data_IF_502349502194
#
_entry.id   IF_502349502194
#
_cell.length_a   1.000
_cell.length_b   1.000
_cell.length_c   1.000
_cell.angle_alpha   90.00
_cell.angle_beta   90.00
_cell.angle_gamma   90.00
#
_symmetry.space_group_name_H-M   'P 1'
#
loop_
_entity.id
_entity.type
_entity.pdbx_description
1 polymer ?
#
# COMPACT_ATOMS: atom_id res chain seq x y z
N UNK A 1 -2.29 -24.57 27.36
CA UNK A 1 -0.98 -25.01 28.30
C UNK A 1 -0.93 -23.98 29.55
N UNK A 2 -0.92 -24.27 30.37
CA UNK A 2 -1.14 -24.07 31.90
C UNK A 2 -0.66 -22.74 32.26
N UNK A 3 -1.03 -21.49 33.02
CA UNK A 3 -0.58 -21.00 33.70
C UNK A 3 0.57 -21.10 34.65
N UNK A 4 0.51 -21.93 35.01
CA UNK A 4 1.38 -22.45 36.15
C UNK A 4 2.64 -22.53 35.38
N UNK A 5 2.63 -22.95 33.99
CA UNK A 5 3.99 -23.78 33.48
C UNK A 5 5.19 -21.85 33.30
N UNK A 6 3.99 -20.63 32.93
CA UNK A 6 4.63 -19.49 32.63
C UNK A 6 4.89 -18.76 33.63
N UNK A 7 4.36 -18.90 35.35
CA UNK A 7 4.77 -18.36 36.65
C UNK A 7 6.38 -19.13 36.99
N UNK A 8 6.29 -20.49 36.89
CA UNK A 8 7.83 -21.45 36.98
C UNK A 8 8.60 -20.99 36.34
N UNK A 9 8.72 -20.85 34.66
CA UNK A 9 9.47 -19.95 33.67
C UNK A 9 9.50 -18.69 33.90
N UNK A 10 9.01 -18.02 34.74
CA UNK A 10 9.18 -16.37 34.91
C UNK A 10 10.22 -16.44 36.31
N UNK A 11 10.12 -17.54 37.09
CA UNK A 11 10.84 -17.60 38.37
C UNK A 11 11.49 -18.23 38.41
N UNK A 12 12.16 -19.09 37.19
CA UNK A 12 13.34 -19.47 37.02
C UNK A 12 14.53 -18.68 36.54
N UNK A 13 13.47 -17.61 35.55
CA UNK A 13 14.14 -17.08 34.71
C UNK A 13 14.86 -15.79 35.85
N UNK A 14 13.70 -15.08 36.72
CA UNK A 14 14.37 -14.55 37.91
C UNK A 14 15.69 -14.90 38.64
N UNK A 15 15.24 -16.19 39.14
CA UNK A 15 16.81 -16.78 39.91
C UNK A 15 18.11 -16.57 38.57
N UNK A 16 18.44 -17.34 37.67
CA UNK A 16 19.29 -17.35 36.74
C UNK A 16 20.06 -15.68 36.60
N UNK A 17 19.08 -14.73 36.60
CA UNK A 17 19.75 -13.22 36.54
C UNK A 17 19.66 -13.23 37.75
N UNK A 18 19.75 -13.62 38.69
CA UNK A 18 20.21 -12.58 40.11
C UNK A 18 21.83 -13.74 40.15
N UNK A 19 21.93 -15.02 39.94
CA UNK A 19 22.93 -16.06 39.79
C UNK A 19 24.18 -15.42 38.29
N UNK A 20 23.85 -15.19 37.23
CA UNK A 20 24.61 -15.15 36.14
C UNK A 20 24.65 -13.66 35.96
N UNK A 21 24.43 -12.70 36.52
CA UNK A 21 24.32 -10.79 36.08
C UNK A 21 24.75 -10.70 34.87
N UNK A 22 25.06 -9.84 34.16
CA UNK A 22 24.64 -9.13 32.98
C UNK A 22 24.71 -9.95 31.78
N UNK A 23 25.36 -10.87 32.13
CA UNK A 23 25.36 -12.24 30.96
C UNK A 23 23.78 -13.00 31.13
N UNK A 24 23.17 -12.96 32.07
CA UNK A 24 21.82 -13.82 31.89
C UNK A 24 20.64 -12.62 31.35
N UNK A 25 20.69 -11.22 31.44
CA UNK A 25 20.35 -9.96 30.68
C UNK A 25 20.39 -10.37 29.26
N UNK A 26 21.29 -10.58 28.49
CA UNK A 26 21.60 -10.56 27.48
C UNK A 26 21.28 -11.87 26.68
N UNK A 27 21.49 -12.87 27.41
CA UNK A 27 21.02 -14.55 27.04
C UNK A 27 19.27 -13.92 26.51
N UNK A 28 18.78 -12.88 27.34
CA UNK A 28 16.87 -12.99 27.65
C UNK A 28 16.80 -12.22 26.52
N UNK A 29 17.72 -11.01 26.21
CA UNK A 29 16.80 -9.77 25.18
C UNK A 29 17.62 -9.92 24.43
N UNK A 30 18.33 -10.81 23.22
CA UNK A 30 19.40 -11.21 22.15
C UNK A 30 18.15 -12.09 21.20
N UNK A 31 17.76 -13.45 21.85
CA UNK A 31 16.14 -14.07 20.93
C UNK A 31 15.30 -13.11 21.04
N UNK A 32 14.79 -11.84 21.67
CA UNK A 32 13.42 -11.23 21.92
C UNK A 32 13.90 -10.21 20.48
N UNK A 33 15.00 -10.06 20.44
CA UNK A 33 15.57 -9.07 19.77
C UNK A 33 15.44 -9.01 18.02
N UNK A 34 15.93 -10.22 18.19
CA UNK A 34 16.06 -11.43 17.00
C UNK A 34 14.91 -11.90 16.79
N UNK A 35 13.80 -11.84 16.99
CA UNK A 35 12.85 -12.47 16.68
C UNK A 35 11.72 -11.47 16.75
N UNK A 36 11.70 -10.10 17.05
CA UNK A 36 11.29 -8.58 16.40
C UNK A 36 11.99 -8.37 15.30
N UNK A 37 13.29 -8.22 15.30
CA UNK A 37 13.69 -8.38 13.50
C UNK A 37 13.63 -9.29 12.43
N UNK A 38 13.40 -10.71 12.70
CA UNK A 38 12.75 -11.49 11.58
C UNK A 38 11.16 -11.44 11.83
N UNK A 39 10.40 -10.96 12.88
CA UNK A 39 9.13 -10.28 12.24
C UNK A 39 9.03 -9.18 11.50
N UNK A 40 9.89 -8.51 11.62
CA UNK A 40 10.03 -7.08 10.88
C UNK A 40 10.39 -7.52 9.51
N UNK A 41 11.60 -8.33 9.40
CA UNK A 41 11.72 -8.80 8.06
C UNK A 41 10.70 -9.82 6.99
N UNK A 42 9.93 -10.48 8.06
CA UNK A 42 8.63 -11.26 7.34
C UNK A 42 7.55 -10.20 6.81
N UNK A 43 7.14 -9.33 7.91
CA UNK A 43 6.39 -8.09 7.28
C UNK A 43 6.96 -7.45 6.22
N UNK A 44 8.16 -7.39 5.54
CA UNK A 44 8.79 -6.72 4.78
C UNK A 44 8.72 -7.14 3.40
N UNK A 45 9.12 -9.34 3.77
CA UNK A 45 9.10 -10.15 2.82
C UNK A 45 7.58 -10.57 2.45
N UNK A 46 6.51 -10.13 3.02
CA UNK A 46 5.08 -10.26 3.02
C UNK A 46 4.33 -9.00 1.85
N UNK A 47 5.29 -7.87 1.62
CA UNK A 47 4.87 -7.10 0.69
C UNK A 47 5.63 -6.84 -0.31
N UNK A 48 6.69 -8.20 -1.27
CA UNK A 48 7.07 -8.55 -2.35
C UNK A 48 5.82 -9.55 -2.51
N UNK A 49 4.43 -9.56 -2.22
CA UNK A 49 3.41 -9.95 -2.90
C UNK A 49 4.02 -9.69 -4.38
N UNK A 50 3.56 -11.12 -4.72
CA UNK A 50 3.17 -11.27 -6.42
C UNK A 50 2.01 -10.19 -6.91
N UNK A 51 2.83 -9.09 -7.07
CA UNK A 51 1.59 -8.23 -7.73
C UNK A 51 0.79 -8.62 -8.62
N UNK A 52 -0.37 -8.94 -8.49
CA UNK A 52 -1.32 -9.75 -9.63
C UNK A 52 -1.49 -8.63 -10.85
N UNK A 53 -1.07 -8.71 -11.70
CA UNK A 53 -1.15 -7.87 -13.10
C UNK A 53 -1.99 -8.48 -13.60
N UNK A 54 -3.30 -7.69 -13.90
CA UNK A 54 -4.34 -7.96 -14.71
C UNK A 54 -4.18 -7.26 -16.28
N UNK A 55 -4.34 -7.68 -17.06
CA UNK A 55 -3.97 -7.59 -18.14
C UNK A 55 -4.94 -6.91 -19.31
N UNK A 56 -6.51 -7.20 -18.78
CA UNK A 56 -7.68 -6.58 -19.47
C UNK A 56 -8.84 -6.11 -18.18
N UNK A 57 -9.74 -5.32 -18.32
CA UNK A 57 -10.84 -4.65 -17.43
C UNK A 57 -11.53 -5.95 -17.50
N UNK A 58 -12.07 -6.77 -17.86
CA UNK A 58 -13.04 -8.03 -18.19
C UNK A 58 -12.54 -9.19 -17.12
N UNK A 59 -10.86 -9.50 -17.11
CA UNK A 59 -10.45 -9.59 -16.10
C UNK A 59 -10.25 -9.57 -14.72
N UNK A 60 -10.70 -8.06 -14.37
CA UNK A 60 -10.64 -7.46 -13.22
C UNK A 60 -12.09 -7.66 -12.67
N UNK A 61 -13.10 -7.75 -13.48
CA UNK A 61 -14.22 -7.72 -13.15
C UNK A 61 -15.10 -9.52 -13.00
N UNK A 62 -14.51 -10.30 -13.56
CA UNK A 62 -14.55 -11.54 -13.32
C UNK A 62 -13.85 -11.84 -12.52
N UNK A 63 -12.73 -11.53 -11.73
CA UNK A 63 -11.89 -11.73 -10.56
C UNK A 63 -12.34 -10.82 -9.09
N UNK A 64 -13.08 -9.65 -9.25
CA UNK A 64 -13.12 -8.34 -8.46
C UNK A 64 -14.97 -8.06 -8.35
N UNK A 65 -15.66 -8.49 -8.93
CA UNK A 65 -16.71 -7.67 -9.91
C UNK A 65 -16.54 -6.43 -10.58
N UNK A 66 -17.66 -6.04 -10.33
CA UNK A 66 -18.01 -4.93 -11.13
C UNK A 66 -17.29 -3.73 -9.44
N UNK A 67 -16.92 -3.03 -10.28
CA UNK A 67 -16.22 -1.49 -9.65
C UNK A 67 -17.36 -0.78 -8.94
N UNK A 68 -16.76 0.11 -7.54
CA UNK A 68 -18.31 0.69 -7.04
C UNK A 68 -17.79 2.19 -8.09
N UNK A 69 -16.96 2.75 -8.69
CA UNK A 69 -16.48 3.74 -9.12
C UNK A 69 -15.78 3.92 -10.19
N UNK A 70 -15.47 4.39 -11.52
CA UNK A 70 -14.67 4.23 -12.75
C UNK A 70 -13.91 5.81 -12.50
N UNK A 71 -12.54 5.98 -12.41
CA UNK A 71 -11.78 7.13 -12.71
C UNK A 71 -11.50 7.09 -14.16
N UNK A 72 -11.48 7.58 -15.27
CA UNK A 72 -11.34 8.13 -16.63
C UNK A 72 -10.47 8.98 -16.86
N UNK A 73 -8.99 8.50 -17.23
CA UNK A 73 -8.06 9.73 -17.34
C UNK A 73 -8.02 10.05 -18.54
N UNK A 74 -8.25 9.58 -19.75
CA UNK A 74 -8.12 9.21 -20.69
C UNK A 74 -9.43 8.93 -21.51
N UNK A 75 -10.35 9.94 -22.17
CA UNK A 75 -11.48 8.87 -22.34
C UNK A 75 -11.58 8.39 -24.31
N UNK A 76 -9.94 8.30 -24.63
CA UNK A 76 -9.66 7.68 -25.96
C UNK A 76 -9.15 6.23 -25.30
N UNK A 77 -8.55 6.03 -23.91
CA UNK A 77 -8.56 4.96 -23.40
C UNK A 77 -8.92 4.26 -22.21
N UNK A 78 -10.84 4.60 -22.39
CA UNK A 78 -11.66 4.74 -21.24
C UNK A 78 -11.65 2.91 -21.06
N UNK A 79 -11.55 2.32 -22.04
CA UNK A 79 -11.45 0.85 -21.58
C UNK A 79 -10.39 0.16 -21.91
N UNK A 80 -9.45 0.66 -21.40
CA UNK A 80 -8.02 0.16 -21.46
C UNK A 80 -7.67 0.49 -19.74
N UNK A 81 -7.17 -0.95 -19.04
CA UNK A 81 -6.63 -0.48 -17.42
C UNK A 81 -5.65 0.28 -17.87
N UNK A 82 -4.69 1.60 -18.56
CA UNK A 82 -3.57 2.48 -18.70
C UNK A 82 -4.52 3.43 -18.93
N UNK A 83 -6.15 3.68 -18.87
CA UNK A 83 -7.07 5.11 -19.27
C UNK A 83 -8.13 5.28 -18.10
N UNK A 84 -7.86 4.38 -16.67
CA UNK A 84 -8.95 4.36 -16.39
C UNK A 84 -8.41 3.64 -14.51
N UNK A 85 -8.91 4.02 -13.93
CA UNK A 85 -8.42 3.68 -12.27
C UNK A 85 -9.94 3.41 -12.02
N UNK A 86 -9.68 1.86 -11.16
CA UNK A 86 -11.01 1.42 -11.19
C UNK A 86 -10.74 1.19 -9.25
N UNK A 87 -12.31 1.75 -8.75
CA UNK A 87 -12.35 2.29 -7.60
C UNK A 87 -13.15 1.27 -7.17
N UNK A 88 -12.06 0.34 -5.99
CA UNK A 88 -13.42 -0.96 -4.94
C UNK A 88 -13.53 -0.36 -3.74
N UNK A 89 -14.33 0.45 -3.32
CA UNK A 89 -14.51 1.61 -1.92
C UNK A 89 -14.74 -0.08 -1.00
N UNK A 90 -15.74 -0.78 -1.29
CA UNK A 90 -16.01 -1.97 -0.25
C UNK A 90 -14.88 -2.81 0.19
N UNK A 91 -13.96 -3.21 -0.83
CA UNK A 91 -12.77 -4.04 -0.48
C UNK A 91 -11.39 -2.84 -0.31
N UNK A 92 -12.15 -1.42 -0.34
CA UNK A 92 -10.80 -1.21 0.18
C UNK A 92 -9.53 -0.82 -0.85
N UNK A 93 -9.72 -1.16 -2.37
CA UNK A 93 -8.82 -1.50 -2.95
C UNK A 93 -8.56 -0.52 -4.32
N UNK A 94 -7.93 0.01 -4.59
CA UNK A 94 -7.80 0.55 -6.14
C UNK A 94 -6.89 -0.11 -7.25
N UNK A 95 -7.51 -0.24 -8.52
CA UNK A 95 -6.48 -0.79 -9.68
C UNK A 95 -6.15 0.04 -10.36
N UNK A 96 -5.31 0.40 -10.82
CA UNK A 96 -4.18 1.50 -11.61
C UNK A 96 -3.43 0.16 -12.54
N UNK A 97 -3.48 0.70 -13.65
CA UNK A 97 -2.41 0.19 -14.94
C UNK A 97 -2.54 -1.59 -14.74
N UNK A 98 -4.11 -2.40 -14.18
CA UNK A 98 -3.50 -3.48 -14.15
C UNK A 98 -2.96 -4.13 -12.24
N UNK A 99 -2.61 -2.63 -12.20
CA UNK A 99 -1.86 -3.31 -10.68
C UNK A 99 -2.99 -3.08 -8.86
N UNK A 100 -2.61 -4.05 -7.92
CA UNK A 100 -3.79 -3.58 -6.87
C UNK A 100 -3.28 -2.74 -5.79
N UNK A 101 -3.52 -1.80 -5.59
CA UNK A 101 -3.15 -0.77 -4.02
C UNK A 101 -4.07 -0.52 -3.17
N UNK A 102 -4.12 -1.03 -1.84
CA UNK A 102 -4.84 -1.17 -1.34
C UNK A 102 -5.06 0.24 -0.08
N UNK A 103 -5.99 0.52 -0.27
CA UNK A 103 -6.36 2.22 0.19
C UNK A 103 -5.23 2.31 1.52
N UNK A 104 -4.56 1.57 2.46
CA UNK A 104 -4.18 2.08 3.28
C UNK A 104 -2.32 2.08 3.02
N UNK A 105 -2.63 1.49 1.77
CA UNK A 105 -0.75 1.81 1.19
C UNK A 105 -0.76 3.19 0.29
N UNK A 106 -1.91 3.95 0.18
CA UNK A 106 -1.89 5.37 -0.45
C UNK A 106 -1.95 6.48 0.54
N UNK A 107 -0.71 6.75 0.25
CA UNK A 107 -0.56 7.74 1.30
C UNK A 107 -0.76 8.95 1.40
N UNK A 108 -0.93 9.89 -0.57
CA UNK A 108 -1.67 11.30 -0.54
C UNK A 108 -1.29 11.26 -2.02
N UNK A 109 -2.44 11.86 -2.35
CA UNK A 109 -3.10 11.85 -3.70
C UNK A 109 -2.90 13.33 -3.83
N UNK A 110 -2.39 13.46 -5.61
CA UNK A 110 -2.15 15.27 -5.87
C UNK A 110 -2.30 15.44 -7.00
N UNK A 111 -2.38 16.26 -7.76
CA UNK A 111 -2.01 16.41 -9.31
C UNK A 111 -0.91 17.87 -9.27
N UNK A 112 -0.09 17.39 -10.89
CA UNK A 112 1.05 18.66 -11.40
C UNK A 112 1.14 19.26 -13.03
N UNK A 113 1.25 20.07 -13.29
CA UNK A 113 1.44 20.00 -14.90
C UNK A 113 2.94 19.51 -15.05
N UNK A 114 3.41 18.22 -15.94
CA UNK A 114 4.48 18.61 -16.38
C UNK A 114 5.33 19.58 -17.32
N UNK A 115 4.70 20.40 -17.58
CA UNK A 115 5.30 21.90 -18.40
C UNK A 115 6.82 22.11 -17.87
N UNK A 116 7.33 22.54 -18.86
CA UNK A 116 9.04 23.08 -19.05
C UNK A 116 8.37 24.67 -19.43
N UNK A 117 9.76 25.17 -19.23
CA UNK A 117 10.02 26.17 -19.90
C UNK A 117 9.89 26.20 -21.72
N UNK A 118 9.74 25.31 -22.18
CA UNK A 118 10.29 25.10 -23.13
C UNK A 118 9.34 23.92 -23.47
N UNK A 119 8.29 23.50 -22.99
CA UNK A 119 7.07 22.28 -23.53
C UNK A 119 5.98 22.24 -22.85
N UNK A 120 4.66 22.58 -23.50
CA UNK A 120 3.50 22.13 -22.96
C UNK A 120 3.27 21.34 -22.83
N UNK A 121 3.49 20.68 -21.09
CA UNK A 121 3.34 19.72 -20.75
C UNK A 121 1.46 18.90 -20.11
N UNK A 122 1.71 17.40 -20.28
CA UNK A 122 0.19 17.33 -19.71
C UNK A 122 0.20 17.56 -18.05
N UNK A 123 -1.22 17.46 -17.39
CA UNK A 123 -1.66 17.43 -16.22
C UNK A 123 -1.40 16.21 -16.41
N UNK A 124 -0.76 15.62 -14.90
CA UNK A 124 -0.54 14.53 -14.15
C UNK A 124 -1.38 14.38 -12.98
N UNK A 125 -1.80 12.95 -12.85
CA UNK A 125 -3.00 12.62 -11.24
C UNK A 125 -1.45 11.76 -10.59
N UNK A 126 -1.00 12.53 -9.16
CA UNK A 126 0.13 11.77 -8.64
C UNK A 126 -0.72 10.99 -7.60
N UNK A 127 -0.45 9.70 -7.43
CA UNK A 127 -0.89 8.83 -6.47
C UNK A 127 0.54 8.22 -5.47
N UNK A 128 0.72 8.98 -4.27
CA UNK A 128 1.88 8.39 -3.62
C UNK A 128 1.40 7.06 -2.62
N UNK A 129 2.27 6.02 -3.10
CA UNK A 129 2.01 4.96 -2.24
C UNK A 129 3.72 4.54 -1.45
N UNK A 130 3.18 3.76 -0.69
CA UNK A 130 3.76 3.22 0.60
C UNK A 130 5.46 2.77 -0.25
N UNK A 131 4.90 2.26 -1.59
CA UNK A 131 6.07 1.43 -2.66
C UNK A 131 6.56 2.24 -3.77
N UNK A 132 5.36 3.10 -4.18
CA UNK A 132 5.90 3.89 -5.69
C UNK A 132 5.50 4.78 -5.41
N UNK A 133 5.46 6.02 -6.70
CA UNK A 133 5.02 7.51 -6.80
C UNK A 133 3.97 6.81 -8.22
N UNK A 134 2.95 6.79 -8.38
CA UNK A 134 2.13 6.46 -9.56
C UNK A 134 2.13 7.99 -10.38
N UNK A 135 2.40 7.82 -12.00
CA UNK A 135 2.27 9.03 -12.21
C UNK A 135 1.78 8.62 -13.41
N UNK A 136 0.07 9.38 -13.67
CA UNK A 136 -0.80 9.11 -14.03
C UNK A 136 -1.57 10.39 -15.51
N UNK A 137 -0.90 10.48 -16.77
CA UNK A 137 -1.31 11.44 -17.93
C UNK A 137 -3.08 11.41 -17.24
N UNK A 138 -3.34 12.44 -17.45
CA UNK A 138 -4.63 13.16 -17.53
C UNK A 138 -5.53 14.17 -18.28
N UNK A 139 -4.47 14.57 -19.34
CA UNK A 139 -4.18 15.34 -20.37
C UNK A 139 -3.84 17.14 -20.60
N UNK A 140 -4.80 17.81 -21.11
CA UNK A 140 -4.01 19.03 -20.66
C UNK A 140 -5.14 20.23 -20.15
N UNK A 141 -6.54 19.83 -19.31
CA UNK A 141 -7.27 20.28 -18.99
C UNK A 141 -7.03 20.32 -17.06
N UNK A 142 -6.39 21.45 -16.39
CA UNK A 142 -6.33 21.70 -15.31
C UNK A 142 -7.42 21.46 -14.22
N UNK A 143 -8.42 22.23 -14.49
CA UNK A 143 -10.03 21.89 -13.48
C UNK A 143 -9.91 20.39 -13.86
N UNK A 144 -10.22 19.62 -14.62
CA UNK A 144 -10.45 17.98 -15.22
C UNK A 144 -9.43 17.57 -13.90
N UNK A 145 -7.70 17.94 -14.14
CA UNK A 145 -6.63 17.06 -13.36
C UNK A 145 -7.13 17.39 -11.79
N UNK A 146 -7.90 18.55 -11.80
CA UNK A 146 -8.08 18.70 -10.03
C UNK A 146 -9.46 18.13 -9.53
N UNK A 147 -10.38 17.87 -9.93
CA UNK A 147 -11.74 17.86 -9.67
C UNK A 147 -11.50 16.13 -9.54
N UNK A 148 -10.65 15.89 -10.64
CA UNK A 148 -10.31 13.88 -10.57
C UNK A 148 -9.51 13.63 -8.92
N UNK A 149 -8.20 14.37 -8.94
CA UNK A 149 -7.46 14.22 -7.40
C UNK A 149 -8.45 14.34 -6.41
N UNK A 150 -9.44 15.58 -6.26
CA UNK A 150 -10.54 15.82 -5.12
C UNK A 150 -11.22 14.24 -4.85
N UNK A 151 -11.73 14.07 -6.07
CA UNK A 151 -13.03 12.62 -6.26
C UNK A 151 -11.91 11.46 -5.50
N UNK A 152 -11.02 11.03 -5.71
CA UNK A 152 -10.28 9.85 -5.69
C UNK A 152 -9.73 10.65 -4.37
N UNK A 153 -9.45 11.32 -3.72
CA UNK A 153 -9.30 11.60 -2.64
C UNK A 153 -10.40 11.38 -1.84
N UNK A 154 -11.20 12.01 -1.88
CA UNK A 154 -12.54 11.58 -1.47
C UNK A 154 -13.20 9.95 -1.18
N UNK A 155 -12.69 9.05 -1.94
CA UNK A 155 -13.02 8.19 -2.53
C UNK A 155 -12.23 6.90 -1.30
N UNK A 156 -11.02 7.38 -1.49
CA UNK A 156 -9.80 6.68 -0.63
C UNK A 156 -9.95 6.87 0.48
N UNK A 157 -10.11 8.14 0.98
CA UNK A 157 -9.80 8.79 2.40
C UNK A 157 -10.62 9.07 3.50
N UNK A 158 -12.16 9.43 2.41
CA UNK A 158 -12.93 9.36 2.79
C UNK A 158 -13.94 8.25 3.83
#
# INVERSE_FOLDING_TARGET
>A
MGKSRWLLAAVAAFLLVQFLGFVALLVLIFPLAYIALRWKEKRKGKNLTIQTVYHSLAEVVEDMGEPNDTITLNAALGNELTGVILVYTDARRLIVQGRIYPFDTILDISFVNSATPYTIGEYQLLIFTKQETLRLPVGYDNEYARDLAIRLWQLVKG
#
